data_IF_552529463898
#
_entry.id   IF_552529463898
#
_cell.length_a   1.000
_cell.length_b   1.000
_cell.length_c   1.000
_cell.angle_alpha   90.00
_cell.angle_beta   90.00
_cell.angle_gamma   90.00
#
_symmetry.space_group_name_H-M   'P 1'
#
loop_
_entity.id
_entity.type
_entity.pdbx_description
1 polymer ?
#
# COMPACT_ATOMS: atom_id res chain seq x y z
N UNK A 1 -25.38 -6.42 5.12
CA UNK A 1 -24.83 -5.71 3.79
C UNK A 1 -23.08 -5.37 4.84
N UNK A 2 -22.13 -6.26 4.44
CA UNK A 2 -21.15 -6.02 5.47
C UNK A 2 -20.24 -5.25 4.30
N UNK A 3 -19.74 -4.06 5.33
CA UNK A 3 -18.89 -2.58 4.83
C UNK A 3 -17.50 -3.37 4.85
N UNK A 4 -16.86 -2.19 3.57
CA UNK A 4 -15.38 -3.18 3.94
C UNK A 4 -14.58 -1.39 3.53
N UNK A 5 -13.83 -1.66 4.33
CA UNK A 5 -13.00 -1.04 4.62
C UNK A 5 -11.57 -0.63 4.28
N UNK A 6 -10.79 0.33 3.62
CA UNK A 6 -9.38 -0.35 3.30
C UNK A 6 -8.31 0.80 4.10
N UNK A 7 -7.36 0.04 4.39
CA UNK A 7 -6.15 1.07 5.05
C UNK A 7 -4.88 0.35 4.54
N UNK A 8 -3.91 1.35 5.04
CA UNK A 8 -2.57 1.43 4.73
C UNK A 8 -1.83 2.30 5.63
N UNK A 9 -0.87 0.87 6.12
CA UNK A 9 0.13 1.23 7.72
C UNK A 9 1.49 1.52 7.00
N UNK A 10 1.87 3.18 6.93
CA UNK A 10 3.08 3.39 6.32
C UNK A 10 3.93 3.28 7.69
N UNK A 11 5.79 2.63 7.03
CA UNK A 11 6.45 2.46 8.07
C UNK A 11 6.91 3.39 9.09
N UNK A 12 6.32 5.08 9.01
CA UNK A 12 6.13 5.86 10.37
C UNK A 12 5.28 5.52 11.73
N UNK A 13 3.90 4.63 11.07
CA UNK A 13 3.21 3.98 11.68
C UNK A 13 1.74 4.84 11.59
N UNK A 14 2.26 5.68 10.52
CA UNK A 14 0.53 6.67 9.88
C UNK A 14 -0.12 5.27 9.45
N UNK A 15 -1.66 5.55 9.64
CA UNK A 15 -2.87 4.91 8.99
C UNK A 15 -3.49 5.33 8.10
N UNK A 16 -3.50 5.11 6.64
CA UNK A 16 -4.59 6.18 5.92
C UNK A 16 -5.35 5.15 5.22
N UNK A 17 -6.58 5.40 5.13
CA UNK A 17 -7.93 4.91 4.04
C UNK A 17 -7.52 5.49 2.85
N UNK A 18 -8.33 4.31 2.12
CA UNK A 18 -7.61 4.03 0.51
C UNK A 18 -9.21 3.69 0.17
N UNK A 19 -9.89 4.16 -1.16
CA UNK A 19 -10.76 3.56 -1.52
C UNK A 19 -11.15 2.77 -2.30
N UNK A 20 -10.00 1.28 -2.08
CA UNK A 20 -10.39 0.00 -2.53
C UNK A 20 -9.20 -0.77 -2.01
N UNK A 21 -9.58 -2.09 -2.65
CA UNK A 21 -8.22 -3.07 -2.07
C UNK A 21 -7.41 -3.24 -2.84
N UNK A 22 -6.03 -3.21 -2.90
CA UNK A 22 -4.82 -3.50 -3.38
C UNK A 22 -3.94 -4.38 -3.34
N UNK A 23 -3.52 -4.76 -3.74
CA UNK A 23 -2.42 -6.38 -4.06
C UNK A 23 -1.26 -6.44 -3.16
N UNK A 24 -0.84 -7.38 -2.70
CA UNK A 24 0.64 -7.55 -2.52
C UNK A 24 1.71 -7.49 -3.11
N UNK A 25 2.75 -6.66 -3.21
CA UNK A 25 3.76 -6.46 -4.06
C UNK A 25 3.29 -5.22 -5.19
N UNK A 26 2.11 -4.47 -4.65
CA UNK A 26 1.79 -3.58 -5.36
C UNK A 26 2.67 -2.07 -4.75
N UNK A 27 3.16 -1.36 -5.83
CA UNK A 27 3.44 -0.05 -5.26
C UNK A 27 2.72 0.98 -5.78
N UNK A 28 3.04 1.94 -4.56
CA UNK A 28 1.91 2.91 -4.22
C UNK A 28 2.75 4.17 -3.99
N UNK A 29 2.24 5.32 -3.87
CA UNK A 29 2.95 6.63 -3.83
C UNK A 29 2.65 7.19 -2.37
N UNK A 30 2.94 8.35 -1.81
CA UNK A 30 2.88 8.75 -0.85
C UNK A 30 0.97 9.27 -0.31
N UNK A 31 0.85 9.32 -1.25
CA UNK A 31 -1.10 9.64 -1.49
C UNK A 31 -1.97 8.26 -1.33
N UNK A 32 -1.35 6.98 -1.26
CA UNK A 32 -1.41 5.93 -1.29
C UNK A 32 -2.08 5.31 -2.80
N UNK A 33 -1.72 6.07 -3.57
CA UNK A 33 -2.34 5.55 -5.40
C UNK A 33 -1.65 4.83 -5.87
N UNK A 34 -1.88 3.40 -6.24
CA UNK A 34 -1.27 2.87 -7.01
C UNK A 34 0.03 3.33 -8.16
N UNK A 35 0.83 2.66 -8.20
CA UNK A 35 1.85 3.25 -9.27
C UNK A 35 1.78 1.97 -10.25
N UNK A 36 2.22 2.33 -11.42
CA UNK A 36 2.55 1.26 -12.16
C UNK A 36 3.57 0.89 -12.21
N UNK A 37 3.79 -0.86 -12.63
CA UNK A 37 4.76 -1.45 -12.11
C UNK A 37 6.83 -1.12 -13.10
N UNK A 38 6.34 -0.22 -13.93
CA UNK A 38 7.38 0.34 -14.43
C UNK A 38 7.34 1.35 -14.15
N UNK A 39 8.70 1.95 -13.45
CA UNK A 39 8.76 3.12 -12.78
C UNK A 39 9.30 4.27 -13.61
N UNK A 40 8.61 5.72 -13.63
CA UNK A 40 8.93 6.26 -14.96
C UNK A 40 10.56 6.89 -14.43
N UNK A 41 10.40 7.37 -12.90
CA UNK A 41 12.15 7.50 -12.77
C UNK A 41 12.27 6.41 -11.27
N UNK A 42 13.63 6.61 -10.60
CA UNK A 42 13.84 6.16 -9.20
C UNK A 42 13.78 7.15 -8.44
N UNK A 43 13.99 8.96 -8.58
CA UNK A 43 13.58 9.74 -7.83
C UNK A 43 12.32 9.92 -7.87
N UNK A 44 11.79 9.02 -6.76
CA UNK A 44 10.22 9.77 -6.21
C UNK A 44 10.06 8.37 -5.11
N UNK A 45 9.28 8.67 -4.10
CA UNK A 45 8.35 7.81 -3.16
C UNK A 45 7.77 6.75 -3.33
N UNK A 46 8.19 5.47 -3.29
CA UNK A 46 7.78 4.51 -3.33
C UNK A 46 7.53 3.46 -1.94
N UNK A 47 5.96 3.01 -1.70
CA UNK A 47 5.99 1.95 -0.76
C UNK A 47 5.40 0.72 -1.77
N UNK A 48 6.17 -0.49 -1.08
CA UNK A 48 5.86 -1.33 -1.53
C UNK A 48 4.77 -2.24 -0.28
N UNK A 49 3.39 -3.03 -0.80
CA UNK A 49 2.75 -3.47 0.19
C UNK A 49 3.21 -4.97 0.41
N UNK A 50 3.87 -4.89 1.44
CA UNK A 50 4.80 -6.08 1.88
C UNK A 50 3.79 -7.30 2.37
N UNK A 51 2.65 -7.01 3.20
CA UNK A 51 1.53 -7.86 3.98
C UNK A 51 0.02 -7.12 3.81
N UNK A 52 -0.52 -8.18 4.15
CA UNK A 52 -2.49 -7.54 4.14
C UNK A 52 -2.56 -8.74 5.00
N UNK A 53 -3.87 -7.60 5.64
CA UNK A 53 -4.09 -8.32 7.11
C UNK A 53 -5.47 -7.94 7.15
N UNK A 54 -6.75 -8.75 7.20
CA UNK A 54 -7.94 -8.76 7.51
C UNK A 54 -8.34 -9.10 8.78
N UNK A 55 -9.37 -7.71 9.35
CA UNK A 55 -9.75 -7.86 10.76
C UNK A 55 -11.13 -8.07 10.07
N UNK A 56 -12.46 -9.27 10.71
CA UNK A 56 -13.81 -8.86 10.71
C UNK A 56 -13.92 -8.23 12.15
N UNK A 57 -15.17 -7.68 12.25
CA UNK A 57 -15.62 -7.40 13.04
C UNK A 57 -17.34 -6.88 13.04
N UNK A 58 -18.25 -7.28 13.37
CA UNK A 58 -19.78 -7.53 14.00
C UNK A 58 -20.37 -6.98 12.27
N UNK A 59 -19.64 -7.45 11.21
CA UNK A 59 -20.64 -7.36 10.08
C UNK A 59 -19.62 -5.86 9.06
N UNK A 60 -18.61 -5.81 9.53
CA UNK A 60 -17.62 -4.83 9.20
C UNK A 60 -16.24 -5.69 8.57
N UNK A 61 -15.77 -5.31 7.58
CA UNK A 61 -14.39 -6.07 7.33
C UNK A 61 -13.14 -5.22 7.05
N UNK A 62 -12.07 -5.26 7.99
CA UNK A 62 -11.44 -4.10 8.04
C UNK A 62 -10.17 -4.87 6.81
N UNK A 63 -9.79 -4.14 5.87
CA UNK A 63 -8.53 -5.37 5.70
C UNK A 63 -7.42 -3.62 5.63
N UNK A 64 -6.06 -4.42 6.24
CA UNK A 64 -4.95 -3.20 6.31
C UNK A 64 -3.73 -4.01 5.57
N UNK A 65 -3.67 -3.16 4.91
CA UNK A 65 -2.13 -3.20 4.46
C UNK A 65 -0.73 -2.80 4.69
N UNK A 66 0.26 -3.80 5.27
CA UNK A 66 1.12 -3.55 5.46
C UNK A 66 2.56 -2.47 4.57
N UNK A 67 3.20 -1.70 4.02
CA UNK A 67 3.88 -0.84 3.32
C UNK A 67 4.93 -0.93 4.18
N UNK A 68 6.23 -0.63 3.30
CA UNK A 68 7.36 -0.43 3.76
C UNK A 68 7.69 0.67 2.20
N UNK A 69 8.78 1.42 2.23
CA UNK A 69 9.47 2.60 1.88
C UNK A 69 10.76 1.86 1.02
N UNK A 70 10.54 2.00 -0.61
CA UNK A 70 11.83 1.44 -1.31
C UNK A 70 12.89 2.62 -1.52
N UNK A 71 14.09 2.39 -1.09
CA UNK A 71 14.82 2.79 -1.63
C UNK A 71 15.66 2.98 -3.34
N UNK A 72 16.24 4.11 -3.19
CA UNK A 72 16.73 4.17 -4.45
C UNK A 72 17.42 3.29 -5.52
N UNK A 73 18.19 2.80 -4.79
CA UNK A 73 18.60 1.62 -5.09
C UNK A 73 17.96 0.30 -5.64
N UNK A 74 16.52 0.03 -5.09
CA UNK A 74 15.77 -0.82 -5.12
C UNK A 74 14.76 -0.80 -5.95
N UNK A 75 15.07 0.68 -6.23
CA UNK A 75 13.89 1.23 -7.19
C UNK A 75 14.56 1.02 -8.83
N UNK A 76 15.81 0.96 -8.89
CA UNK A 76 16.87 0.67 -10.30
C UNK A 76 16.15 -0.13 -11.06
N UNK A 77 15.84 -1.49 -10.20
CA UNK A 77 15.44 -2.74 -11.05
C UNK A 77 14.32 -2.96 -11.77
N UNK A 78 13.67 -1.53 -11.33
CA UNK A 78 12.14 -1.14 -11.78
C UNK A 78 11.79 -0.41 -12.59
N UNK A 79 12.88 0.37 -13.14
CA UNK A 79 13.21 1.81 -14.05
C UNK A 79 13.44 1.20 -15.64
#
# INVERSE_FOLDING_TARGET
MTLYEYYIVYPDGEKQEIGGPVSVGAFLDINGNELPQRLPTNKMIVYQVQSKRTIENRGIVQIIYVVEQLDAEELLDYV
#
